data_IF_112176263484
#
_entry.id   IF_112176263484
#
_cell.length_a   1.000
_cell.length_b   1.000
_cell.length_c   1.000
_cell.angle_alpha   90.00
_cell.angle_beta   90.00
_cell.angle_gamma   90.00
#
_symmetry.space_group_name_H-M   'P 1'
#
loop_
_entity.id
_entity.type
_entity.pdbx_description
1 polymer ?
#
# COMPACT_ATOMS: atom_id res chain seq x y z
N UNK A 1 -39.27 3.18 24.74
CA UNK A 1 -38.90 1.81 23.66
C UNK A 1 -38.89 2.30 22.24
N UNK A 2 -39.84 3.17 21.57
CA UNK A 2 -40.05 3.46 20.24
C UNK A 2 -38.90 4.39 19.76
N UNK A 3 -38.75 4.88 20.23
CA UNK A 3 -36.96 6.23 20.01
C UNK A 3 -35.73 5.39 19.95
N UNK A 4 -35.64 4.26 20.53
CA UNK A 4 -34.61 3.16 20.13
C UNK A 4 -34.83 2.68 18.70
N UNK A 5 -36.38 2.19 18.67
CA UNK A 5 -36.53 1.25 17.64
C UNK A 5 -36.46 2.29 16.28
N UNK A 6 -36.90 3.81 16.18
CA UNK A 6 -36.73 4.28 15.15
C UNK A 6 -34.82 4.73 14.62
N UNK A 7 -34.28 4.72 15.53
CA UNK A 7 -32.84 5.12 15.47
C UNK A 7 -31.88 4.08 15.54
N UNK A 8 -32.57 3.07 15.36
CA UNK A 8 -31.78 2.07 16.35
C UNK A 8 -30.30 1.67 15.06
N UNK A 9 -30.53 1.65 13.31
CA UNK A 9 -29.74 1.92 12.54
C UNK A 9 -28.62 2.75 13.03
N UNK A 10 -29.14 3.90 12.95
CA UNK A 10 -28.37 5.48 13.40
C UNK A 10 -27.04 5.05 14.30
N UNK A 11 -27.58 4.70 15.66
CA UNK A 11 -27.11 4.21 16.92
C UNK A 11 -25.96 3.65 16.14
N UNK A 12 -26.36 2.24 15.87
CA UNK A 12 -24.98 1.36 15.13
C UNK A 12 -24.20 1.67 14.43
N UNK A 13 -24.26 2.59 13.22
CA UNK A 13 -23.73 3.70 12.66
C UNK A 13 -22.69 4.62 13.43
N UNK A 14 -23.54 5.02 14.34
CA UNK A 14 -22.26 6.15 14.68
C UNK A 14 -21.83 5.45 16.37
N UNK A 15 -21.94 4.40 16.48
CA UNK A 15 -21.01 3.22 17.52
C UNK A 15 -20.30 2.47 16.53
N UNK A 16 -20.40 2.08 15.58
CA UNK A 16 -19.11 1.48 14.59
C UNK A 16 -18.42 3.03 13.92
N UNK A 17 -18.79 4.19 14.36
CA UNK A 17 -17.83 4.70 13.39
C UNK A 17 -17.30 5.36 14.51
N UNK A 18 -17.48 5.38 15.66
CA UNK A 18 -16.57 6.11 16.85
C UNK A 18 -15.71 4.75 17.05
N UNK A 19 -16.01 3.18 17.24
CA UNK A 19 -15.49 2.56 17.91
C UNK A 19 -14.02 2.17 16.42
N UNK A 20 -14.40 2.73 15.36
CA UNK A 20 -13.45 2.14 14.02
C UNK A 20 -12.79 3.66 14.30
N UNK A 21 -13.15 4.44 14.90
CA UNK A 21 -12.28 6.35 14.45
C UNK A 21 -11.15 5.77 16.10
N UNK A 22 -11.93 5.16 17.09
CA UNK A 22 -10.96 5.06 18.07
C UNK A 22 -9.80 4.04 18.08
N UNK A 23 -10.18 2.78 17.50
CA UNK A 23 -9.08 2.02 17.09
C UNK A 23 -8.29 2.56 16.22
N UNK A 24 -8.77 3.13 14.89
CA UNK A 24 -7.56 3.98 13.83
C UNK A 24 -6.54 4.80 14.47
N UNK A 25 -7.56 5.85 15.62
CA UNK A 25 -6.44 6.51 16.19
C UNK A 25 -5.40 5.80 17.27
N UNK A 26 -5.66 4.89 17.94
CA UNK A 26 -5.16 4.14 18.34
C UNK A 26 -3.71 3.74 18.01
N UNK A 27 -4.22 3.20 16.95
CA UNK A 27 -3.34 2.41 15.92
C UNK A 27 -2.47 3.79 15.56
N UNK A 28 -2.73 5.03 15.33
CA UNK A 28 -2.08 5.87 14.04
C UNK A 28 -0.92 6.31 15.49
N UNK A 29 -1.57 6.59 16.76
CA UNK A 29 -0.57 7.41 17.56
C UNK A 29 0.31 6.34 18.20
N UNK A 30 0.11 5.18 18.36
CA UNK A 30 0.51 4.49 19.62
C UNK A 30 1.20 3.19 19.07
N UNK A 31 0.42 2.74 17.32
CA UNK A 31 1.09 1.91 16.76
C UNK A 31 1.73 1.50 15.49
N UNK A 32 2.06 2.84 15.15
CA UNK A 32 2.85 3.13 13.94
C UNK A 32 3.76 1.45 13.38
N UNK A 33 4.31 0.48 14.25
CA UNK A 33 4.55 -0.38 13.46
C UNK A 33 3.04 -1.19 12.65
N UNK A 34 2.04 -1.03 13.09
CA UNK A 34 1.10 -2.02 12.33
C UNK A 34 0.84 -2.18 11.05
N UNK A 35 1.55 -0.79 10.19
CA UNK A 35 1.15 -1.43 8.77
C UNK A 35 2.68 -2.04 8.44
N UNK A 36 3.50 -2.15 8.82
CA UNK A 36 4.40 -3.38 8.45
C UNK A 36 4.16 -4.69 9.02
N UNK A 37 3.56 -4.83 10.47
CA UNK A 37 2.90 -5.74 11.29
C UNK A 37 2.21 -6.68 9.93
N UNK A 38 1.12 -6.35 9.56
CA UNK A 38 0.18 -6.78 9.02
C UNK A 38 0.54 -7.00 7.58
N UNK A 39 1.41 -6.11 6.76
CA UNK A 39 2.01 -6.96 5.37
C UNK A 39 3.06 -8.16 5.34
N UNK A 40 4.08 -7.98 6.80
CA UNK A 40 4.37 -9.00 6.79
C UNK A 40 3.67 -10.64 7.66
N UNK A 41 2.60 -10.18 8.17
CA UNK A 41 1.74 -11.20 8.16
C UNK A 41 0.80 -11.82 7.31
N UNK A 42 0.79 -11.10 6.34
CA UNK A 42 -0.14 -11.27 5.37
C UNK A 42 0.50 -11.97 4.60
N UNK A 43 1.89 -11.70 3.93
CA UNK A 43 2.70 -12.23 3.16
C UNK A 43 3.61 -13.21 3.28
N UNK A 44 3.50 -13.52 4.72
CA UNK A 44 4.24 -14.77 5.58
C UNK A 44 3.24 -15.96 5.50
N UNK A 45 2.21 -15.47 6.08
CA UNK A 45 0.59 -16.72 6.13
C UNK A 45 0.67 -17.42 5.45
N UNK A 46 0.73 -17.39 3.90
CA UNK A 46 0.47 -18.46 2.94
C UNK A 46 1.89 -19.48 2.81
N UNK A 47 3.05 -19.04 3.23
CA UNK A 47 4.83 -19.50 3.29
C UNK A 47 4.55 -20.25 4.93
N UNK A 48 3.91 -19.87 6.02
CA UNK A 48 3.93 -20.23 6.78
C UNK A 48 2.73 -21.51 7.00
N UNK A 49 1.74 -21.77 6.42
CA UNK A 49 0.93 -22.63 6.13
C UNK A 49 1.40 -23.83 5.30
N UNK A 50 2.57 -23.53 4.08
CA UNK A 50 2.85 -24.44 3.40
C UNK A 50 4.03 -25.53 4.66
N UNK A 51 5.19 -24.20 5.18
CA UNK A 51 5.81 -24.94 6.05
C UNK A 51 5.46 -25.87 7.40
N UNK A 52 4.55 -25.61 7.65
CA UNK A 52 3.59 -26.43 8.65
C UNK A 52 3.31 -27.89 7.98
N UNK A 53 2.94 -27.99 6.73
CA UNK A 53 2.28 -29.12 6.03
C UNK A 53 3.71 -30.36 6.60
N UNK A 54 4.77 -29.47 6.30
CA UNK A 54 5.98 -30.55 6.71
C UNK A 54 6.22 -30.99 8.07
N UNK A 55 5.37 -30.52 8.87
CA UNK A 55 5.27 -31.44 10.39
C UNK A 55 6.72 -30.25 11.42
N UNK A 56 6.58 -29.39 10.76
CA UNK A 56 7.96 -28.61 11.32
C UNK A 56 6.97 -27.65 12.67
N UNK A 57 7.71 -27.75 13.68
CA UNK A 57 6.86 -26.98 14.84
C UNK A 57 6.23 -25.33 14.61
N UNK A 58 5.28 -24.95 15.38
CA UNK A 58 4.60 -23.74 14.53
C UNK A 58 5.65 -22.81 14.95
N UNK A 59 6.47 -22.81 16.13
CA UNK A 59 7.36 -21.53 16.16
C UNK A 59 8.15 -21.95 14.99
N UNK A 60 8.90 -22.48 15.12
CA UNK A 60 9.76 -22.19 13.77
C UNK A 60 9.33 -22.24 12.67
N UNK A 61 8.27 -22.82 12.00
CA UNK A 61 7.48 -22.46 10.71
C UNK A 61 6.99 -21.05 10.67
N UNK A 62 6.98 -20.24 11.61
CA UNK A 62 6.63 -18.60 11.70
C UNK A 62 7.71 -17.49 11.45
N UNK A 63 8.80 -18.20 12.36
CA UNK A 63 10.32 -17.75 12.08
C UNK A 63 10.97 -18.00 10.73
N UNK A 64 10.85 -19.27 10.62
CA UNK A 64 11.04 -19.48 8.86
C UNK A 64 10.81 -18.53 7.60
N UNK A 65 9.40 -18.48 7.95
CA UNK A 65 8.26 -17.50 6.66
C UNK A 65 8.17 -16.29 7.04
N UNK A 66 8.88 -15.56 8.26
CA UNK A 66 9.30 -14.48 7.97
C UNK A 66 10.64 -14.34 8.04
N UNK A 67 11.32 -14.81 7.81
CA UNK A 67 13.07 -14.41 7.79
C UNK A 67 13.23 -14.71 6.25
N UNK A 68 12.21 -16.14 5.76
CA UNK A 68 12.32 -15.89 3.59
C UNK A 68 11.66 -14.60 3.41
N UNK A 69 10.73 -14.22 3.87
CA UNK A 69 10.26 -12.76 3.46
C UNK A 69 10.68 -11.73 3.56
N UNK A 70 11.80 -11.80 4.67
CA UNK A 70 12.78 -10.30 5.00
C UNK A 70 14.06 -10.64 4.15
N UNK A 71 14.05 -12.19 4.08
CA UNK A 71 14.99 -12.23 2.52
C UNK A 71 14.85 -11.32 1.48
N UNK A 72 13.43 -12.07 1.04
CA UNK A 72 13.25 -11.64 -0.02
C UNK A 72 12.89 -10.12 0.02
N UNK A 73 11.97 -9.48 0.54
CA UNK A 73 12.21 -8.01 0.73
C UNK A 73 13.51 -6.84 0.91
N UNK A 74 14.63 -7.32 1.27
CA UNK A 74 15.99 -7.08 1.42
C UNK A 74 16.49 -6.95 0.34
N UNK A 75 16.57 -8.50 -0.33
CA UNK A 75 17.27 -8.50 -1.59
C UNK A 75 16.37 -7.63 -2.74
N UNK A 76 15.21 -7.43 -2.65
CA UNK A 76 14.33 -6.47 -3.55
C UNK A 76 14.76 -4.65 -3.56
N UNK A 77 15.01 -4.66 -2.31
CA UNK A 77 15.57 -2.84 -1.68
C UNK A 77 16.92 -3.19 -2.17
N UNK A 78 17.74 -3.90 -1.75
CA UNK A 78 19.25 -3.79 -2.45
C UNK A 78 18.89 -3.43 -4.02
N UNK A 79 18.04 -4.65 -4.54
CA UNK A 79 18.25 -4.06 -6.22
C UNK A 79 17.38 -3.03 -6.54
N UNK A 80 16.85 -2.44 -5.98
CA UNK A 80 16.03 -1.05 -5.91
C UNK A 80 17.04 -0.03 -5.79
N UNK A 81 17.72 0.02 -4.81
CA UNK A 81 18.85 0.84 -4.49
C UNK A 81 19.54 0.88 -5.31
N UNK A 82 19.96 -0.32 -6.03
CA UNK A 82 21.07 -0.44 -6.84
C UNK A 82 20.95 0.39 -8.03
N UNK A 83 19.27 -0.46 -8.72
CA UNK A 83 18.87 0.60 -10.09
C UNK A 83 18.50 2.04 -9.59
N UNK A 84 18.54 2.67 -8.79
CA UNK A 84 18.00 4.05 -8.55
C UNK A 84 19.40 5.13 -8.50
N UNK A 85 20.14 4.16 -7.87
CA UNK A 85 21.65 4.63 -7.40
C UNK A 85 22.00 4.20 -9.28
N UNK A 86 22.32 3.58 -9.89
CA UNK A 86 22.67 3.64 -11.31
C UNK A 86 21.83 4.46 -12.56
N UNK A 87 20.82 4.83 -12.06
CA UNK A 87 20.01 5.87 -12.59
C UNK A 87 20.40 7.25 -12.19
N UNK A 88 20.68 7.41 -11.10
CA UNK A 88 21.70 9.00 -10.73
C UNK A 88 22.64 9.25 -10.90
N UNK A 89 23.48 7.41 -10.94
CA UNK A 89 24.62 7.82 -11.57
C UNK A 89 25.20 8.72 -12.65
N UNK A 90 24.27 7.41 -13.66
CA UNK A 90 23.92 8.13 -14.74
C UNK A 90 23.44 9.17 -15.33
N UNK A 91 22.76 9.79 -14.68
CA UNK A 91 22.04 10.82 -14.62
C UNK A 91 22.83 11.78 -14.50
N UNK A 92 23.67 11.60 -13.19
CA UNK A 92 24.85 12.70 -12.84
C UNK A 92 26.18 12.62 -13.95
N UNK A 93 26.99 11.81 -14.06
CA UNK A 93 27.78 11.84 -14.99
C UNK A 93 27.85 11.62 -16.37
N UNK A 94 26.71 11.17 -17.05
CA UNK A 94 26.47 11.36 -18.28
C UNK A 94 25.97 12.36 -18.99
N UNK A 95 24.63 13.20 -18.28
CA UNK A 95 24.00 14.09 -18.48
C UNK A 95 24.41 15.60 -18.12
N UNK A 96 25.45 15.90 -17.58
CA UNK A 96 25.53 16.88 -16.23
C UNK A 96 25.25 18.33 -17.12
N UNK A 97 25.66 17.88 -18.21
CA UNK A 97 25.91 19.09 -18.97
C UNK A 97 24.27 19.85 -19.45
N UNK A 98 23.50 18.58 -19.60
CA UNK A 98 22.16 18.44 -20.44
C UNK A 98 21.25 19.02 -18.86
N UNK A 99 21.76 18.76 -17.47
CA UNK A 99 20.73 19.26 -16.43
C UNK A 99 21.06 20.23 -16.04
N UNK A 100 22.28 20.85 -16.13
CA UNK A 100 22.88 22.31 -16.22
C UNK A 100 21.89 23.07 -17.47
N UNK A 101 21.84 22.57 -18.40
CA UNK A 101 21.18 23.75 -19.57
C UNK A 101 19.76 23.66 -19.28
N UNK A 102 19.24 22.24 -18.59
CA UNK A 102 17.83 22.46 -18.34
C UNK A 102 17.34 23.45 -17.20
N UNK A 103 17.95 23.47 -16.21
CA UNK A 103 18.22 23.90 -15.15
C UNK A 103 18.58 25.55 -15.49
N UNK A 104 19.49 26.06 -16.10
CA UNK A 104 19.48 27.41 -16.96
C UNK A 104 18.07 27.78 -17.60
N UNK A 105 17.79 27.20 -18.40
CA UNK A 105 16.68 27.69 -19.22
C UNK A 105 15.22 27.58 -17.79
N UNK A 106 15.09 26.57 -17.21
CA UNK A 106 14.04 26.56 -16.18
C UNK A 106 13.80 27.76 -15.06
N UNK A 107 15.52 28.05 -14.82
CA UNK A 107 15.97 29.33 -14.15
C UNK A 107 15.53 30.79 -14.32
N UNK A 108 15.80 30.90 -16.31
CA UNK A 108 15.31 32.29 -16.95
C UNK A 108 13.56 31.98 -17.35
N UNK A 109 13.21 31.08 -17.32
CA UNK A 109 11.56 31.10 -17.71
C UNK A 109 10.95 31.40 -16.06
N UNK A 110 11.41 31.35 -15.35
CA UNK A 110 11.11 31.40 -13.92
C UNK A 110 11.75 32.64 -13.34
N UNK A 111 11.37 34.09 -13.59
CA UNK A 111 12.32 35.10 -13.56
C UNK A 111 11.80 35.46 -11.89
N UNK A 112 13.08 35.55 -11.65
CA UNK A 112 13.41 36.30 -9.86
C UNK A 112 13.02 35.25 -9.00
N UNK A 113 13.41 34.15 -8.95
CA UNK A 113 12.95 33.15 -7.55
C UNK A 113 14.12 32.25 -7.41
N UNK A 114 15.56 32.63 -7.45
CA UNK A 114 16.43 31.69 -7.16
C UNK A 114 16.27 30.87 -5.66
N UNK A 115 15.11 31.05 -4.85
CA UNK A 115 14.65 30.44 -3.79
C UNK A 115 14.23 29.01 -4.07
N UNK A 116 13.88 28.45 -6.33
CA UNK A 116 13.66 27.05 -6.15
C UNK A 116 15.00 26.37 -6.52
N UNK A 117 15.94 26.48 -6.89
CA UNK A 117 17.42 26.36 -7.05
C UNK A 117 18.03 26.33 -5.76
N UNK A 118 18.08 27.30 -4.85
CA UNK A 118 18.09 26.94 -3.47
C UNK A 118 17.49 25.79 -2.77
N UNK A 119 16.15 25.75 -3.16
CA UNK A 119 15.09 24.58 -2.31
C UNK A 119 15.78 23.22 -3.08
N UNK A 120 15.92 23.25 -4.16
CA UNK A 120 16.47 21.84 -5.18
C UNK A 120 17.81 21.64 -4.84
N UNK A 121 18.81 22.43 -4.23
CA UNK A 121 20.15 22.76 -3.48
C UNK A 121 19.87 22.16 -2.03
N UNK A 122 18.77 22.74 -1.40
CA UNK A 122 18.76 22.23 0.19
C UNK A 122 18.27 20.88 0.10
N UNK A 123 17.88 20.14 -0.87
CA UNK A 123 17.79 18.42 -0.50
C UNK A 123 19.15 18.01 -0.27
N UNK A 124 19.92 18.59 -0.44
CA UNK A 124 21.44 18.33 -0.37
C UNK A 124 22.00 18.74 1.30
N UNK A 125 21.07 19.81 1.91
CA UNK A 125 21.41 20.14 2.88
C UNK A 125 20.84 18.88 3.98
N UNK A 126 22.40 19.53 5.53
CA UNK A 126 22.38 18.46 6.18
C UNK A 126 20.79 18.26 7.25
N UNK A 127 20.04 19.17 6.96
CA UNK A 127 18.90 19.16 7.99
C UNK A 127 18.14 18.26 7.33
N UNK A 128 18.56 18.58 6.45
CA UNK A 128 16.96 17.11 5.02
C UNK A 128 17.89 15.82 5.41
N UNK A 129 19.22 15.70 5.35
CA UNK A 129 19.49 14.63 5.39
C UNK A 129 19.26 14.24 7.37
N UNK A 130 19.56 14.76 7.87
CA UNK A 130 19.05 14.45 9.54
C UNK A 130 17.46 14.06 9.76
N UNK A 131 16.61 14.75 9.27
CA UNK A 131 15.34 14.55 9.14
C UNK A 131 15.06 13.00 7.78
N UNK A 132 15.51 12.91 7.24
CA UNK A 132 15.29 11.56 6.73
C UNK A 132 16.12 10.50 6.96
N UNK A 133 17.30 10.61 8.13
CA UNK A 133 17.95 9.60 8.91
C UNK A 133 17.00 9.60 9.76
N UNK A 134 16.44 10.21 10.67
CA UNK A 134 15.66 10.03 11.66
C UNK A 134 14.35 9.14 11.62
N UNK A 135 13.83 9.79 10.20
CA UNK A 135 12.88 8.82 9.99
C UNK A 135 13.04 7.36 9.29
N UNK A 136 13.97 7.35 8.97
CA UNK A 136 14.67 5.87 8.54
C UNK A 136 14.68 5.26 9.56
N UNK A 137 15.61 5.75 10.76
CA UNK A 137 15.64 5.04 12.11
C UNK A 137 14.01 4.96 12.56
N UNK A 138 12.98 5.97 12.99
CA UNK A 138 12.21 5.16 13.27
C UNK A 138 11.23 3.71 12.40
N UNK A 139 11.76 4.52 11.06
CA UNK A 139 10.98 3.47 10.12
C UNK A 139 11.34 2.01 10.16
N UNK A 140 12.72 1.55 10.96
CA UNK A 140 13.49 0.51 11.10
C UNK A 140 12.91 0.01 12.16
N UNK A 141 12.72 0.93 13.35
CA UNK A 141 12.27 0.19 14.69
C UNK A 141 10.51 0.16 14.26
N UNK A 142 9.68 0.61 13.95
CA UNK A 142 8.92 0.09 13.94
C UNK A 142 8.77 -0.97 12.68
N UNK A 143 9.58 -1.23 12.04
CA UNK A 143 9.50 -2.17 11.15
C UNK A 143 10.13 -3.39 11.66
N UNK A 144 10.83 -4.09 12.91
CA UNK A 144 11.15 -4.86 13.94
C UNK A 144 10.37 -5.30 14.84
N UNK A 145 9.84 -4.13 15.08
CA UNK A 145 8.06 -4.72 16.14
C UNK A 145 7.60 -4.80 15.44
N UNK A 146 7.55 -4.14 13.76
CA UNK A 146 6.09 -5.27 13.03
C UNK A 146 6.54 -6.48 12.78
N UNK A 147 7.36 -6.65 12.45
CA UNK A 147 7.90 -8.72 12.41
C UNK A 147 7.83 -9.28 13.48
N UNK A 148 8.05 -8.60 15.12
CA UNK A 148 7.53 -9.45 16.49
C UNK A 148 6.20 -9.63 16.43
N UNK A 149 5.33 -8.71 16.32
CA UNK A 149 4.10 -8.87 16.19
C UNK A 149 3.58 -9.56 15.53
N UNK A 150 4.31 -9.83 13.99
CA UNK A 150 3.45 -10.20 12.94
C UNK A 150 4.22 -12.00 13.36
N UNK A 151 5.16 -12.28 13.62
CA UNK A 151 5.45 -13.68 14.66
C UNK A 151 4.21 -14.19 15.50
N UNK A 152 4.17 -13.70 16.30
CA UNK A 152 2.79 -13.78 17.57
C UNK A 152 1.75 -13.75 16.80
N UNK A 153 1.27 -13.58 15.74
CA UNK A 153 0.03 -13.53 15.35
C UNK A 153 -0.22 -14.65 14.47
N UNK A 154 0.73 -15.00 13.97
CA UNK A 154 1.46 -16.20 12.96
C UNK A 154 0.94 -17.79 13.88
N UNK A 155 2.10 -17.75 14.91
CA UNK A 155 2.65 -18.68 16.02
C UNK A 155 0.97 -18.90 17.06
N UNK A 156 0.46 -17.77 17.69
CA UNK A 156 -0.10 -17.43 18.89
C UNK A 156 -1.67 -17.33 18.36
N UNK A 157 -2.03 -17.34 17.14
CA UNK A 157 -3.32 -16.92 16.64
C UNK A 157 -4.79 -17.41 17.49
N UNK A 158 -4.90 -18.74 17.92
CA UNK A 158 -5.64 -19.25 18.76
C UNK A 158 -5.31 -18.27 20.05
N UNK A 159 -4.54 -18.19 20.80
CA UNK A 159 -4.76 -17.35 21.80
C UNK A 159 -5.21 -15.83 21.33
N UNK A 160 -4.43 -15.09 20.83
CA UNK A 160 -4.74 -13.57 20.07
C UNK A 160 -6.43 -13.69 19.85
N UNK A 161 -7.30 -14.60 19.09
CA UNK A 161 -8.27 -14.93 19.23
C UNK A 161 -9.09 -15.04 20.64
N UNK A 162 -8.64 -15.92 21.10
CA UNK A 162 -9.08 -15.64 22.57
C UNK A 162 -9.03 -14.78 23.28
N UNK A 163 -8.14 -13.62 23.42
CA UNK A 163 -8.39 -12.79 24.16
C UNK A 163 -9.74 -11.49 23.74
N UNK A 164 -9.34 -11.52 21.99
CA UNK A 164 -10.37 -10.49 21.55
C UNK A 164 -11.54 -11.23 21.83
N UNK A 165 -11.67 -12.22 21.91
CA UNK A 165 -13.58 -13.00 22.09
C UNK A 165 -13.67 -12.39 23.32
N UNK A 166 -12.91 -12.25 24.21
CA UNK A 166 -12.79 -11.38 25.86
C UNK A 166 -13.05 -10.24 25.99
N UNK A 167 -12.61 -9.81 25.08
CA UNK A 167 -12.66 -8.11 25.16
C UNK A 167 -13.94 -7.85 24.36
N UNK A 168 -13.75 -8.32 23.02
CA UNK A 168 -15.03 -7.64 22.14
C UNK A 168 -16.65 -8.21 22.54
N UNK A 169 -17.64 -7.86 22.57
CA UNK A 169 -19.04 -8.51 22.92
C UNK A 169 -19.44 -9.09 21.71
N UNK A 170 -20.55 -10.02 21.85
CA UNK A 170 -20.37 -11.02 21.12
C UNK A 170 -21.25 -11.00 19.92
N UNK A 171 -22.43 -9.85 19.77
CA UNK A 171 -22.61 -9.45 18.55
C UNK A 171 -21.72 -9.10 17.79
N UNK A 172 -20.76 -8.74 18.05
CA UNK A 172 -19.50 -8.12 17.16
C UNK A 172 -18.89 -9.26 16.66
N UNK A 173 -18.42 -10.61 17.47
CA UNK A 173 -18.02 -11.49 16.54
C UNK A 173 -18.47 -12.53 16.19
N UNK A 174 -20.16 -12.88 16.28
CA UNK A 174 -21.03 -13.50 15.55
C UNK A 174 -21.09 -12.53 14.11
N UNK A 175 -21.30 -11.47 13.79
CA UNK A 175 -20.74 -10.47 12.94
C UNK A 175 -19.75 -10.98 11.85
N UNK A 176 -18.74 -10.85 12.33
CA UNK A 176 -17.38 -10.62 11.90
C UNK A 176 -16.90 -11.80 11.59
N UNK A 177 -17.79 -12.92 11.94
CA UNK A 177 -17.86 -14.41 11.91
C UNK A 177 -18.41 -15.12 10.88
N UNK A 178 -19.82 -14.35 10.83
CA UNK A 178 -20.25 -14.45 9.19
C UNK A 178 -20.05 -14.07 7.77
N UNK A 179 -18.75 -13.04 8.31
CA UNK A 179 -18.49 -12.09 6.86
C UNK A 179 -16.96 -12.79 6.49
N UNK A 180 -16.79 -14.24 7.15
CA UNK A 180 -15.49 -14.88 6.98
C UNK A 180 -15.42 -15.53 4.86
N UNK A 181 -16.92 -15.62 4.59
CA UNK A 181 -16.75 -16.03 3.02
C UNK A 181 -16.65 -14.66 2.51
N UNK A 182 -16.33 -13.73 2.56
CA UNK A 182 -16.31 -12.37 1.73
C UNK A 182 -15.20 -11.85 1.89
N UNK A 183 -15.00 -11.86 2.48
CA UNK A 183 -13.28 -11.17 2.92
C UNK A 183 -12.46 -12.35 2.21
N UNK A 184 -12.55 -13.74 2.04
CA UNK A 184 -11.66 -14.42 1.07
C UNK A 184 -11.91 -14.08 -0.13
N UNK A 185 -13.02 -13.81 -0.62
CA UNK A 185 -13.17 -13.59 -1.82
C UNK A 185 -12.77 -12.42 -2.18
N UNK A 186 -12.62 -10.90 -1.25
CA UNK A 186 -11.91 -10.10 -1.55
C UNK A 186 -10.74 -10.38 -1.69
N UNK A 187 -9.87 -10.70 -0.68
CA UNK A 187 -8.76 -10.97 -0.83
C UNK A 187 -8.43 -12.13 -2.28
N UNK A 188 -9.63 -12.84 -2.92
CA UNK A 188 -8.93 -13.74 -4.36
C UNK A 188 -8.68 -12.59 -5.42
N UNK A 189 -9.57 -11.54 -4.98
CA UNK A 189 -9.81 -10.40 -6.14
C UNK A 189 -8.72 -9.51 -6.44
N UNK A 190 -8.35 -9.11 -4.68
CA UNK A 190 -6.96 -8.48 -5.27
C UNK A 190 -5.87 -9.16 -5.68
N UNK A 191 -5.56 -10.32 -5.25
CA UNK A 191 -4.26 -11.34 -5.76
C UNK A 191 -4.91 -11.37 -7.21
N UNK A 192 -5.84 -11.60 -8.06
CA UNK A 192 -6.45 -11.39 -9.48
C UNK A 192 -5.79 -10.18 -10.10
N UNK A 193 -6.60 -8.88 -9.46
CA UNK A 193 -6.08 -7.64 -10.24
C UNK A 193 -4.66 -7.65 -9.84
N UNK A 194 -3.90 -7.69 -9.14
CA UNK A 194 -2.47 -7.87 -8.99
C UNK A 194 -1.76 -8.43 -10.26
N UNK A 195 -1.73 -9.73 -10.43
CA UNK A 195 -1.79 -10.47 -11.52
C UNK A 195 -1.78 -9.67 -12.44
N UNK A 196 -3.31 -9.16 -13.01
CA UNK A 196 -3.40 -8.67 -13.90
C UNK A 196 -2.66 -7.34 -14.68
N UNK A 197 -2.00 -6.38 -13.50
CA UNK A 197 -1.90 -5.50 -13.60
C UNK A 197 -0.43 -5.75 -13.93
N UNK A 198 0.39 -6.73 -13.15
CA UNK A 198 1.96 -7.02 -13.14
C UNK A 198 1.76 -7.50 -14.81
N UNK A 199 1.05 -8.39 -14.86
CA UNK A 199 0.95 -9.10 -16.70
C UNK A 199 0.98 -7.70 -17.21
N UNK A 200 0.08 -6.57 -18.17
CA UNK A 200 -0.07 -5.40 -18.24
C UNK A 200 1.57 -4.81 -18.50
N UNK A 201 1.73 -4.46 -17.22
CA UNK A 201 3.45 -3.85 -16.95
C UNK A 201 4.24 -4.32 -17.54
N UNK A 202 4.24 -5.40 -17.60
CA UNK A 202 5.52 -6.50 -18.37
C UNK A 202 5.42 -6.42 -19.92
N UNK A 203 4.16 -6.15 -19.85
CA UNK A 203 4.18 -5.99 -21.66
C UNK A 203 3.85 -4.48 -22.03
N UNK A 204 3.65 -3.61 -21.35
CA UNK A 204 3.79 -2.30 -21.79
C UNK A 204 5.43 -2.19 -21.62
N UNK A 205 6.46 -2.33 -20.83
CA UNK A 205 7.95 -2.09 -20.38
C UNK A 205 8.54 -3.15 -21.71
N UNK A 206 7.74 -4.00 -22.34
CA UNK A 206 8.60 -4.82 -23.28
C UNK A 206 8.03 -4.03 -24.93
N UNK A 207 6.88 -3.37 -24.98
CA UNK A 207 6.70 -2.60 -25.79
C UNK A 207 7.54 -1.62 -25.95
N UNK A 208 7.47 -0.89 -25.08
CA UNK A 208 7.90 0.54 -24.90
C UNK A 208 9.80 0.29 -24.52
N UNK A 209 10.78 -1.25 -25.11
CA UNK A 209 11.66 -1.52 -24.99
C UNK A 209 12.39 -0.97 -23.69
N UNK A 210 11.68 -0.77 -22.07
CA UNK A 210 12.50 -0.69 -21.52
C UNK A 210 13.22 -2.10 -20.85
N UNK A 211 14.72 -1.24 -20.37
CA UNK A 211 15.70 -2.31 -19.63
C UNK A 211 14.79 -2.88 -18.64
N UNK A 212 15.05 -4.20 -18.59
CA UNK A 212 14.38 -5.40 -18.13
C UNK A 212 13.27 -5.65 -17.58
N UNK A 213 12.13 -5.83 -18.32
CA UNK A 213 10.78 -5.52 -18.60
C UNK A 213 9.93 -5.98 -17.83
N UNK A 214 9.94 -7.61 -17.39
CA UNK A 214 10.03 -8.47 -16.54
C UNK A 214 10.30 -8.73 -15.11
N UNK A 215 11.56 -8.24 -14.99
CA UNK A 215 11.73 -7.94 -14.00
C UNK A 215 11.32 -6.10 -13.38
N UNK A 216 10.94 -5.20 -13.67
CA UNK A 216 10.40 -4.03 -13.11
C UNK A 216 8.98 -4.44 -13.24
N UNK A 217 8.09 -5.19 -13.98
CA UNK A 217 6.80 -5.41 -14.12
C UNK A 217 6.55 -5.95 -12.32
N UNK A 218 7.43 -7.10 -12.56
CA UNK A 218 6.92 -8.16 -11.14
C UNK A 218 7.33 -7.09 -9.79
N UNK A 219 8.50 -6.43 -9.99
CA UNK A 219 9.00 -5.30 -8.54
C UNK A 219 7.10 -4.33 -8.72
N UNK A 220 6.99 -4.09 -9.56
CA UNK A 220 5.63 -3.03 -9.69
C UNK A 220 4.60 -3.96 -9.05
N UNK A 221 3.98 -5.25 -9.40
CA UNK A 221 3.00 -6.26 -8.85
C UNK A 221 3.22 -6.58 -7.84
N UNK A 222 4.37 -7.04 -7.53
CA UNK A 222 5.06 -6.90 -5.50
C UNK A 222 4.38 -5.76 -5.01
N UNK A 223 5.25 -4.01 -5.16
CA UNK A 223 4.36 -2.92 -4.75
C UNK A 223 2.80 -2.65 -4.68
N UNK A 224 2.51 -3.41 -5.95
CA UNK A 224 0.96 -3.13 -6.48
C UNK A 224 -0.24 -3.59 -5.48
N UNK A 225 0.50 -4.38 -4.29
CA UNK A 225 -0.40 -4.93 -3.37
C UNK A 225 -0.29 -3.59 -2.24
N UNK A 226 0.25 -2.31 -2.33
CA UNK A 226 0.06 -1.31 -1.59
C UNK A 226 -0.41 -0.63 -2.52
N UNK A 227 -1.96 -0.32 -1.99
CA UNK A 227 -2.93 0.67 -2.75
C UNK A 227 -1.96 2.33 -3.01
N UNK A 228 -2.35 2.75 -4.06
CA UNK A 228 -2.20 3.93 -4.53
C UNK A 228 -0.57 4.40 -4.55
N UNK A 229 0.34 3.88 -3.79
CA UNK A 229 1.94 3.83 -3.40
C UNK A 229 2.31 2.96 -4.25
N UNK A 230 2.20 1.93 -4.80
CA UNK A 230 2.59 0.86 -5.18
C UNK A 230 3.96 1.54 -6.66
N UNK A 231 3.31 0.74 -7.45
CA UNK A 231 3.87 1.34 -8.70
C UNK A 231 4.54 2.41 -9.22
N UNK A 232 3.82 3.64 -8.40
CA UNK A 232 4.35 4.96 -9.07
C UNK A 232 5.69 5.32 -8.32
N UNK A 233 6.50 4.71 -7.86
CA UNK A 233 7.92 4.57 -7.12
C UNK A 233 8.64 4.08 -8.20
N UNK A 234 8.33 2.84 -8.77
CA UNK A 234 9.19 2.32 -10.49
C UNK A 234 8.88 3.62 -11.35
N UNK A 235 7.40 4.05 -11.89
CA UNK A 235 7.37 4.38 -13.03
C UNK A 235 7.94 6.07 -13.06
N UNK A 236 7.89 6.62 -11.52
CA UNK A 236 8.70 8.03 -11.96
C UNK A 236 10.35 8.14 -12.15
N UNK A 237 10.66 7.31 -11.71
CA UNK A 237 12.28 7.36 -11.94
C UNK A 237 12.91 6.91 -13.48
N UNK A 238 11.85 5.84 -14.05
CA UNK A 238 12.33 5.22 -15.10
C UNK A 238 11.28 6.81 -16.42
N UNK A 239 10.37 7.51 -15.92
CA UNK A 239 9.78 8.62 -16.93
C UNK A 239 10.81 9.73 -16.69
N UNK A 240 11.49 10.43 -15.44
CA UNK A 240 12.02 10.92 -15.62
C UNK A 240 13.41 11.11 -16.14
N UNK A 241 13.88 9.95 -15.88
CA UNK A 241 15.37 9.40 -16.86
C UNK A 241 14.71 9.28 -18.36
N UNK A 242 13.86 9.00 -19.03
CA UNK A 242 13.68 9.15 -20.33
C UNK A 242 13.64 10.38 -21.05
N UNK A 243 12.85 11.56 -19.94
CA UNK A 243 13.04 12.87 -20.28
C UNK A 243 13.88 13.47 -20.20
N UNK A 244 14.87 13.15 -19.48
CA UNK A 244 16.63 13.87 -19.31
C UNK A 244 17.34 13.31 -20.60
N UNK A 245 17.11 11.24 -21.08
CA UNK A 245 18.17 11.48 -22.17
C UNK A 245 17.42 12.02 -23.31
N UNK A 246 16.68 12.71 -23.21
CA UNK A 246 15.35 13.11 -24.66
C UNK A 246 14.70 12.56 -25.27
N UNK A 247 14.16 11.03 -24.81
CA UNK A 247 13.75 10.27 -25.19
C UNK A 247 12.62 10.47 -25.13
N UNK A 248 11.70 11.59 -25.57
CA UNK A 248 10.49 11.60 -24.74
C UNK A 248 8.93 10.54 -25.63
N UNK A 249 9.36 9.85 -26.02
CA UNK A 249 8.46 8.97 -27.22
C UNK A 249 8.54 8.02 -26.35
N UNK A 250 9.18 7.14 -25.25
CA UNK A 250 8.99 6.25 -24.06
C UNK A 250 8.93 7.18 -23.08
N UNK A 251 9.05 8.19 -22.50
CA UNK A 251 8.61 9.20 -21.58
C UNK A 251 6.82 9.20 -21.61
N UNK A 252 6.78 9.67 -22.81
CA UNK A 252 4.93 9.48 -23.18
C UNK A 252 4.43 8.15 -22.88
N UNK A 253 4.55 7.33 -23.53
CA UNK A 253 4.40 5.89 -23.62
C UNK A 253 4.59 5.32 -22.21
N UNK A 254 5.14 5.54 -21.01
CA UNK A 254 5.09 5.24 -20.05
C UNK A 254 4.24 5.56 -19.04
N UNK A 255 3.69 7.00 -19.27
CA UNK A 255 2.98 8.11 -18.63
C UNK A 255 1.46 7.13 -19.11
N UNK A 256 1.23 7.04 -20.19
CA UNK A 256 0.08 6.26 -20.81
C UNK A 256 0.19 5.20 -20.35
N UNK A 257 0.91 4.20 -20.41
CA UNK A 257 1.04 3.21 -19.98
C UNK A 257 0.71 3.21 -18.14
N UNK A 258 1.02 3.94 -17.53
CA UNK A 258 0.89 3.91 -16.11
C UNK A 258 -0.79 4.15 -15.94
N UNK A 259 -1.30 5.42 -16.60
CA UNK A 259 -2.46 5.46 -16.54
C UNK A 259 -3.72 4.52 -16.80
N UNK A 260 -2.79 3.45 -17.84
CA UNK A 260 -3.61 2.84 -18.58
C UNK A 260 -3.98 1.81 -17.62
N UNK A 261 -3.40 1.43 -16.35
CA UNK A 261 -2.91 0.44 -15.90
C UNK A 261 -3.72 0.73 -14.83
N UNK A 262 -3.76 1.86 -14.42
CA UNK A 262 -4.64 2.22 -13.19
C UNK A 262 -6.29 1.99 -13.41
N UNK A 263 -6.46 2.60 -15.22
CA UNK A 263 -8.02 2.64 -15.41
C UNK A 263 -8.27 1.50 -15.27
N UNK A 264 -7.42 0.69 -15.93
CA UNK A 264 -8.15 -1.44 -16.09
C UNK A 264 -7.96 -1.61 -15.06
N UNK A 265 -7.62 -1.41 -13.57
CA UNK A 265 -7.55 -1.74 -12.65
C UNK A 265 -8.46 -1.53 -11.78
N UNK A 266 -8.82 0.13 -11.73
CA UNK A 266 -10.42 0.69 -10.84
C UNK A 266 -11.36 0.17 -11.67
N UNK A 267 -11.12 0.02 -13.34
CA UNK A 267 -12.81 -0.37 -13.61
C UNK A 267 -13.13 -2.00 -13.49
N UNK A 268 -12.08 -3.24 -13.50
CA UNK A 268 -11.68 -4.39 -12.93
C UNK A 268 -12.24 -4.57 -11.66
N UNK A 269 -11.49 -3.32 -10.57
CA UNK A 269 -11.92 -3.46 -9.06
C UNK A 269 -13.50 -3.13 -8.77
N UNK A 270 -13.92 -2.26 -9.54
CA UNK A 270 -15.12 -1.95 -9.08
C UNK A 270 -16.12 -3.01 -10.32
N UNK A 271 -15.88 -3.45 -11.04
CA UNK A 271 -16.71 -4.94 -11.63
C UNK A 271 -16.77 -6.10 -11.01
N UNK A 272 -15.73 -6.01 -10.36
CA UNK A 272 -15.82 -7.38 -9.04
C UNK A 272 -16.28 -7.44 -7.93
N UNK A 273 -16.10 -6.13 -7.56
CA UNK A 273 -16.65 -5.56 -6.53
C UNK A 273 -18.27 -5.48 -6.86
N UNK A 274 -18.74 -4.69 -7.63
CA UNK A 274 -19.79 -4.37 -8.11
C UNK A 274 -21.06 -5.69 -7.93
N UNK A 275 -20.29 -6.98 -8.50
CA UNK A 275 -21.34 -8.14 -8.74
C UNK A 275 -21.35 -8.91 -7.12
N UNK A 276 -20.25 -8.13 -6.38
CA UNK A 276 -20.91 -8.74 -4.41
C UNK A 276 -21.06 -7.73 -3.90
N UNK A 277 -20.66 -6.92 -3.80
CA UNK A 277 -21.25 -5.69 -2.78
C UNK A 277 -22.36 -4.82 -3.63
N UNK A 278 -23.55 -4.78 -3.47
CA UNK A 278 -24.50 -3.63 -3.87
C UNK A 278 -24.45 -2.44 -3.43
N UNK A 279 -22.72 -1.69 -3.22
CA UNK A 279 -22.67 -0.29 -2.78
C UNK A 279 -22.46 0.46 -4.07
N UNK A 280 -23.00 1.27 -3.92
CA UNK A 280 -23.12 2.62 -4.81
C UNK A 280 -21.24 3.17 -4.73
N UNK A 281 -20.93 3.18 -5.60
CA UNK A 281 -19.68 3.75 -5.97
C UNK A 281 -18.95 4.73 -5.42
N UNK A 282 -19.95 5.89 -5.49
CA UNK A 282 -19.83 7.35 -4.79
C UNK A 282 -19.59 7.10 -3.42
N UNK A 283 -20.27 5.97 -2.16
CA UNK A 283 -20.09 5.86 -0.91
C UNK A 283 -18.51 5.66 -0.75
N UNK A 284 -18.18 4.64 -1.67
CA UNK A 284 -16.86 4.31 -1.20
C UNK A 284 -15.28 5.04 -1.38
N UNK A 285 -15.80 6.10 -2.55
CA UNK A 285 -14.76 7.25 -2.81
C UNK A 285 -15.00 8.48 -2.03
N UNK A 286 -16.55 8.55 -1.08
CA UNK A 286 -16.69 9.15 0.38
C UNK A 286 -16.28 8.91 1.26
N UNK A 287 -16.29 7.42 1.36
CA UNK A 287 -15.78 6.73 2.69
C UNK A 287 -13.92 6.62 2.99
N UNK A 288 -13.24 6.47 1.73
CA UNK A 288 -11.97 6.73 1.19
C UNK A 288 -11.50 8.16 1.60
N UNK A 289 -12.30 9.15 1.23
CA UNK A 289 -12.07 10.64 1.35
C UNK A 289 -11.97 11.38 2.47
N UNK A 290 -13.21 10.49 3.06
CA UNK A 290 -13.42 10.70 4.44
C UNK A 290 -12.45 10.18 5.70
N UNK A 291 -11.61 8.76 5.55
CA UNK A 291 -10.62 8.03 6.04
C UNK A 291 -9.53 8.53 5.99
N UNK A 292 -8.93 9.18 4.87
CA UNK A 292 -8.00 9.80 4.21
C UNK A 292 -7.89 11.29 5.19
N UNK A 293 -8.60 11.58 5.29
CA UNK A 293 -8.42 12.95 6.25
C UNK A 293 -8.64 12.74 7.21
N UNK A 294 -9.67 11.81 8.01
CA UNK A 294 -9.18 11.37 9.66
C UNK A 294 -7.77 11.33 9.74
N UNK A 295 -7.64 10.00 9.06
CA UNK A 295 -6.56 8.74 9.66
C UNK A 295 -5.31 8.53 8.72
N UNK A 296 -5.00 9.86 7.22
CA UNK A 296 -3.75 9.51 6.73
C UNK A 296 -4.06 8.64 5.66
N UNK A 297 -2.75 7.89 5.12
CA UNK A 297 -2.75 6.47 4.99
C UNK A 297 -3.53 5.58 5.29
N UNK A 298 -3.76 5.24 6.92
CA UNK A 298 -3.97 4.51 7.25
C UNK A 298 -5.72 4.40 6.57
N UNK A 299 -6.06 5.45 6.39
CA UNK A 299 -7.45 5.95 6.00
C UNK A 299 -7.80 5.35 4.33
N UNK A 300 -6.88 5.36 3.95
CA UNK A 300 -7.08 4.22 2.65
C UNK A 300 -7.60 2.96 3.03
N UNK A 301 -6.81 2.02 3.96
CA UNK A 301 -7.81 0.64 4.20
C UNK A 301 -9.04 1.02 4.98
N UNK A 302 -9.14 1.87 5.88
CA UNK A 302 -10.46 1.77 6.78
C UNK A 302 -11.37 2.49 6.23
N UNK A 303 -11.33 3.72 5.34
CA UNK A 303 -12.68 4.04 4.38
C UNK A 303 -13.10 3.22 4.14
N UNK A 304 -13.07 2.25 3.14
CA UNK A 304 -13.23 1.16 2.32
C UNK A 304 -14.65 0.19 3.34
N UNK A 305 -13.85 -0.51 4.44
CA UNK A 305 -14.16 -0.95 5.37
C UNK A 305 -14.96 -0.89 5.70
N UNK A 306 -15.06 0.64 6.78
CA UNK A 306 -16.08 1.74 6.99
C UNK A 306 -17.12 1.44 6.31
N UNK A 307 -17.10 2.02 4.79
CA UNK A 307 -18.12 2.05 3.63
C UNK A 307 -19.16 0.45 3.45
N UNK A 308 -18.46 -0.56 3.48
CA UNK A 308 -18.97 -1.77 3.13
C UNK A 308 -19.72 -2.28 4.22
N UNK A 309 -18.93 -1.65 5.93
CA UNK A 309 -19.97 -2.25 7.01
C UNK A 309 -21.07 -1.46 7.12
N UNK A 310 -21.06 0.07 6.74
CA UNK A 310 -22.04 0.99 6.78
C UNK A 310 -23.07 0.50 6.32
N UNK A 311 -23.16 0.23 4.76
CA UNK A 311 -23.71 -0.26 3.81
C UNK A 311 -24.29 -1.42 3.74
N UNK A 312 -23.99 -2.36 5.01
CA UNK A 312 -24.76 -3.48 4.93
C UNK A 312 -25.73 -3.09 6.50
N UNK A 313 -25.03 -2.46 7.12
CA UNK A 313 -26.44 -2.17 8.03
C UNK A 313 -27.33 -1.13 7.62
N UNK A 314 -27.08 -0.66 6.73
CA UNK A 314 -28.48 -0.31 6.05
C UNK A 314 -29.23 -0.70 5.71
N UNK A 315 -28.44 -1.68 4.19
CA UNK A 315 -29.20 -2.03 3.68
C UNK A 315 -29.56 -3.71 3.57
N UNK A 316 -28.81 -4.07 4.37
CA UNK A 316 -29.11 -6.28 4.52
C UNK A 316 -29.30 -6.76 6.00
N UNK A 317 -29.88 -6.09 7.00
CA UNK A 317 -29.98 -6.96 8.16
C UNK A 317 -31.91 -6.54 7.91
N UNK A 318 -32.73 -7.70 6.86
CA UNK A 318 -33.80 -8.23 6.91
C UNK A 318 -34.08 -9.86 6.65
#
# INVERSE_FOLDING_TARGET
MEFRKKYEKLIDLVILFIVITSITLAIKYYFKPFIAMIIIFCVSKPLYKFIIKFNIPAGIAGALSIFFVNTVLIIIIIYLGNSIYWLIDKLYYENINSIEELLLYAGQFLEGNINFVEKALAILDKDLIKSGASATGEGIMSYFIGNVCAYFMLVDRDKIVGLLKKILPKDIINKVTYQRGNLREIVIIQVVLIIISTIEMIIGFIILKVERPIFLGVICGILDILPYVGTIIVFIPIIIYNIIVKDYLIAFGLIVLYILVQVIREILEAKFLSSKLQIHPLLIFLSIYIGIKLFGILGLMVGPLYGILANEIIYHEG
#
